data_IF_610045377406
#
_entry.id   IF_610045377406
#
_cell.length_a   1.000
_cell.length_b   1.000
_cell.length_c   1.000
_cell.angle_alpha   90.00
_cell.angle_beta   90.00
_cell.angle_gamma   90.00
#
_symmetry.space_group_name_H-M   'P 1'
#
loop_
_entity.id
_entity.type
_entity.pdbx_description
1 polymer ?
#
# COMPACT_ATOMS: atom_id res chain seq x y z
N UNK A 1 24.45 1.93 6.11
CA UNK A 1 23.45 2.16 7.59
C UNK A 1 23.23 3.55 7.08
N UNK A 2 24.04 4.75 7.18
CA UNK A 2 23.45 6.06 7.01
C UNK A 2 23.18 6.48 5.86
N UNK A 3 22.89 5.88 4.46
CA UNK A 3 22.75 6.70 3.70
C UNK A 3 21.14 5.42 3.36
N UNK A 4 21.07 4.80 3.70
CA UNK A 4 19.85 3.87 3.36
C UNK A 4 18.64 4.44 4.33
N UNK A 5 19.18 4.75 5.65
CA UNK A 5 17.83 5.18 6.19
C UNK A 5 17.94 6.80 5.99
N UNK A 6 18.51 7.56 5.88
CA UNK A 6 18.90 8.88 5.37
C UNK A 6 17.77 9.08 3.70
N UNK A 7 18.29 8.18 2.98
CA UNK A 7 17.43 7.76 1.51
C UNK A 7 15.82 7.57 1.58
N UNK A 8 15.47 6.90 2.63
CA UNK A 8 14.25 6.47 2.85
C UNK A 8 13.67 7.44 3.66
N UNK A 9 14.37 7.91 4.46
CA UNK A 9 13.19 8.81 5.66
C UNK A 9 12.91 9.86 4.46
N UNK A 10 13.87 10.43 3.62
CA UNK A 10 12.93 11.40 2.59
C UNK A 10 12.64 10.91 2.11
N UNK A 11 12.40 9.87 1.17
CA UNK A 11 11.46 9.07 0.17
C UNK A 11 9.90 9.20 1.20
N UNK A 12 10.18 8.64 2.14
CA UNK A 12 8.75 8.25 2.91
C UNK A 12 8.17 9.83 3.15
N UNK A 13 8.83 11.11 3.27
CA UNK A 13 8.41 12.15 3.48
C UNK A 13 8.05 12.69 2.43
N UNK A 14 8.61 12.67 1.16
CA UNK A 14 8.21 13.08 0.04
C UNK A 14 7.22 12.26 -0.51
N UNK A 15 6.77 11.15 -0.70
CA UNK A 15 6.09 10.47 -1.07
C UNK A 15 4.35 11.41 -0.41
N UNK A 16 4.75 11.04 1.43
CA UNK A 16 3.36 11.79 2.21
C UNK A 16 3.03 13.16 1.53
N UNK A 17 4.05 14.24 1.48
CA UNK A 17 4.22 15.56 1.15
C UNK A 17 3.28 16.11 -0.51
N UNK A 18 4.09 14.97 -1.38
CA UNK A 18 3.76 14.81 -2.65
C UNK A 18 1.75 14.62 -3.13
N UNK A 19 1.51 13.23 -2.10
CA UNK A 19 0.78 13.35 -2.36
C UNK A 19 -0.44 14.21 -2.14
N UNK A 20 0.07 15.01 -0.65
CA UNK A 20 -1.25 16.19 -0.02
C UNK A 20 -0.79 17.09 -0.50
N UNK A 21 0.09 17.78 -1.60
CA UNK A 21 0.05 19.22 -2.30
C UNK A 21 -0.85 19.02 -3.52
N UNK A 22 -1.04 17.81 -3.93
CA UNK A 22 -1.86 17.60 -5.38
C UNK A 22 -2.18 18.72 -5.49
N UNK A 23 -1.39 19.06 -6.58
CA UNK A 23 -1.83 20.65 -6.84
C UNK A 23 -2.53 20.74 -8.37
N UNK A 24 -3.22 19.65 -8.35
CA UNK A 24 -4.41 19.52 -9.48
C UNK A 24 -4.31 18.95 -10.81
N UNK A 25 -2.98 18.46 -10.88
CA UNK A 25 -3.22 17.49 -12.74
C UNK A 25 -1.39 16.46 -12.11
N UNK A 26 -1.05 16.08 -11.13
CA UNK A 26 -0.10 15.42 -10.89
C UNK A 26 -0.08 14.04 -11.26
N UNK A 27 -1.03 13.53 -12.21
CA UNK A 27 -0.99 12.20 -12.76
C UNK A 27 -1.68 11.07 -11.54
N UNK A 28 -1.53 9.91 -12.05
CA UNK A 28 -1.79 8.73 -11.03
C UNK A 28 -0.92 8.71 -9.76
N UNK A 29 -1.35 9.40 -9.07
CA UNK A 29 -0.46 9.38 -7.57
C UNK A 29 -0.85 8.30 -6.74
N UNK A 30 0.27 7.53 -6.44
CA UNK A 30 0.02 6.09 -5.45
C UNK A 30 -0.14 6.49 -4.11
N UNK A 31 -1.58 6.49 -3.46
CA UNK A 31 -1.73 7.05 -2.18
C UNK A 31 -0.51 5.89 -1.29
N UNK A 32 -0.23 6.47 -0.40
CA UNK A 32 0.90 5.96 0.87
C UNK A 32 0.27 6.77 2.09
N UNK A 33 0.66 5.17 2.89
CA UNK A 33 -0.60 5.44 4.63
C UNK A 33 0.87 6.32 5.35
N UNK A 34 0.69 6.43 6.64
CA UNK A 34 1.87 6.68 7.42
C UNK A 34 2.88 5.68 7.57
N UNK A 35 2.42 4.48 7.92
CA UNK A 35 3.50 3.66 7.79
C UNK A 35 4.87 3.57 7.13
N UNK A 36 4.43 4.35 5.33
CA UNK A 36 5.93 4.39 4.83
C UNK A 36 7.44 5.12 5.58
N UNK A 37 6.66 6.10 6.52
CA UNK A 37 7.72 6.64 7.04
C UNK A 37 8.94 5.63 7.30
N UNK A 38 8.69 5.00 7.81
CA UNK A 38 9.35 3.95 8.61
C UNK A 38 9.58 2.94 7.48
N UNK A 39 9.02 2.27 6.84
CA UNK A 39 9.17 1.20 5.59
C UNK A 39 10.21 1.54 4.87
N UNK A 40 10.38 2.72 4.06
CA UNK A 40 10.90 3.43 3.15
C UNK A 40 12.18 3.26 3.44
N UNK A 41 12.77 3.48 4.77
CA UNK A 41 14.43 3.77 5.18
C UNK A 41 14.40 2.16 5.11
N UNK A 42 13.46 1.19 6.03
CA UNK A 42 13.77 -0.46 6.12
C UNK A 42 14.18 -1.16 4.71
N UNK A 43 13.45 -0.49 3.67
CA UNK A 43 13.96 -1.20 2.32
C UNK A 43 14.81 -0.75 1.82
N UNK A 44 15.03 0.59 1.92
CA UNK A 44 16.51 1.19 1.29
C UNK A 44 17.82 1.20 2.10
N UNK A 45 17.50 0.74 4.14
CA UNK A 45 18.82 -0.05 4.54
C UNK A 45 19.26 -1.28 3.62
N UNK A 46 18.15 -2.20 3.70
CA UNK A 46 18.25 -3.76 3.00
C UNK A 46 19.02 -3.82 1.74
N UNK A 47 18.34 -2.91 1.11
CA UNK A 47 19.19 -2.83 -0.71
C UNK A 47 20.24 -2.11 -0.58
N UNK A 48 20.16 -1.02 0.70
CA UNK A 48 21.99 -0.56 0.68
C UNK A 48 22.70 -1.53 0.95
N UNK A 49 22.51 -2.31 1.75
CA UNK A 49 23.09 -3.25 2.55
C UNK A 49 23.23 -4.17 1.29
N UNK A 50 22.83 -4.45 0.94
CA UNK A 50 23.53 -5.76 -0.63
C UNK A 50 23.79 -4.85 -1.35
N UNK A 51 24.11 -3.46 -1.86
CA UNK A 51 24.77 -3.62 -2.67
C UNK A 51 26.30 -3.38 -2.03
N UNK A 52 26.48 -2.69 -1.01
CA UNK A 52 27.76 -2.79 -0.13
C UNK A 52 28.46 -4.45 -0.37
N UNK A 53 27.40 -5.30 0.33
CA UNK A 53 28.05 -6.50 0.07
C UNK A 53 28.70 -7.19 -0.72
N UNK A 54 27.47 -6.71 -2.14
CA UNK A 54 28.07 -7.13 -3.24
C UNK A 54 29.65 -6.19 -3.97
N UNK A 55 29.93 -5.07 -3.32
CA UNK A 55 30.88 -4.61 -3.53
C UNK A 55 31.92 -5.23 -2.61
N UNK A 56 31.57 -5.13 -1.31
CA UNK A 56 32.39 -5.81 -0.68
C UNK A 56 32.97 -6.99 -1.30
N UNK A 57 32.78 -7.72 -1.74
CA UNK A 57 32.54 -9.32 -2.35
C UNK A 57 33.26 -9.03 -3.51
N UNK A 58 32.97 -8.03 -4.21
CA UNK A 58 34.18 -8.24 -5.47
C UNK A 58 35.21 -7.08 -5.52
N UNK A 59 35.29 -6.70 -3.88
CA UNK A 59 36.63 -6.50 -3.64
C UNK A 59 37.51 -6.94 -3.25
N UNK A 60 36.79 -8.49 -2.59
CA UNK A 60 37.76 -9.70 -2.50
C UNK A 60 38.61 -10.40 -3.40
N UNK A 61 37.71 -10.09 -4.59
CA UNK A 61 38.28 -10.68 -6.11
C UNK A 61 39.34 -9.69 -6.66
N UNK A 62 38.83 -7.76 -6.57
CA UNK A 62 39.32 -6.94 -7.15
C UNK A 62 40.01 -6.04 -5.90
N UNK A 63 41.16 -5.93 -5.05
CA UNK A 63 41.42 -5.14 -3.76
C UNK A 63 41.55 -3.87 -4.23
N UNK A 64 42.05 -3.45 -5.46
CA UNK A 64 42.13 -2.73 -6.22
C UNK A 64 41.13 -1.56 -6.65
N UNK A 65 39.95 -2.51 -6.28
CA UNK A 65 38.72 -1.32 -6.73
C UNK A 65 37.74 -1.25 -5.33
N UNK A 66 38.01 -1.28 -4.68
CA UNK A 66 37.03 -1.06 -3.46
C UNK A 66 37.70 0.37 -2.48
N UNK A 67 37.66 1.21 -3.33
CA UNK A 67 37.96 2.72 -2.92
C UNK A 67 36.99 3.08 -2.18
N UNK A 68 37.34 3.89 -1.03
CA UNK A 68 35.99 5.19 -0.58
C UNK A 68 35.39 5.82 -0.95
N UNK A 69 35.93 6.51 -2.36
CA UNK A 69 35.04 6.82 -3.67
C UNK A 69 34.31 6.15 -4.46
N UNK A 70 34.09 4.67 -4.88
CA UNK A 70 33.10 4.17 -5.40
C UNK A 70 32.30 3.42 -4.53
N UNK A 71 32.40 3.14 -3.07
CA UNK A 71 31.36 3.02 -2.20
C UNK A 71 30.59 4.34 -1.65
N UNK A 72 31.03 5.56 -1.86
CA UNK A 72 30.40 6.61 -1.96
C UNK A 72 29.54 6.93 -3.11
N UNK A 73 30.29 6.91 -4.35
CA UNK A 73 29.30 6.89 -5.52
C UNK A 73 28.35 6.46 -5.31
N UNK A 74 28.72 5.01 -5.19
CA UNK A 74 27.38 3.97 -5.71
C UNK A 74 26.36 4.09 -4.59
N UNK A 75 26.62 4.33 -3.46
CA UNK A 75 25.36 4.61 -2.55
C UNK A 75 24.86 5.79 -2.31
N UNK A 76 25.28 7.08 -3.12
CA UNK A 76 25.37 8.49 -3.55
C UNK A 76 24.61 8.27 -4.65
N UNK A 77 24.96 7.29 -5.70
CA UNK A 77 23.71 8.10 -7.14
C UNK A 77 22.78 6.74 -6.79
N UNK A 78 22.46 5.68 -5.60
CA UNK A 78 20.76 5.00 -5.23
C UNK A 78 20.42 6.30 -4.79
N UNK A 79 20.65 6.99 -3.65
CA UNK A 79 20.16 7.81 -2.96
C UNK A 79 19.92 8.73 -4.06
N UNK A 80 20.54 9.56 -4.79
CA UNK A 80 19.75 10.59 -5.80
C UNK A 80 18.88 9.89 -6.83
N UNK A 81 19.04 8.79 -7.44
CA UNK A 81 17.81 8.64 -8.06
C UNK A 81 16.64 7.97 -7.57
N UNK A 82 16.78 7.41 -5.98
CA UNK A 82 15.78 7.26 -5.18
C UNK A 82 14.34 8.82 -5.13
N UNK A 83 15.22 9.68 -5.08
CA UNK A 83 14.06 11.07 -4.80
C UNK A 83 14.05 11.19 -6.32
N UNK A 84 15.24 11.60 -6.93
CA UNK A 84 14.59 12.27 -8.34
C UNK A 84 13.55 11.31 -8.58
N UNK A 85 13.20 9.98 -8.90
CA UNK A 85 12.08 9.26 -9.11
C UNK A 85 10.98 9.52 -8.14
N UNK A 86 11.27 9.84 -7.15
CA UNK A 86 10.20 9.74 -6.23
C UNK A 86 9.17 11.23 -7.03
N UNK A 87 10.08 11.82 -7.63
CA UNK A 87 8.87 12.89 -8.00
C UNK A 87 7.79 12.67 -9.30
N UNK A 88 8.71 11.27 -10.33
CA UNK A 88 6.97 10.90 -11.33
C UNK A 88 7.24 11.68 -12.54
N UNK A 89 7.62 12.92 -12.94
CA UNK A 89 8.16 13.08 -13.68
C UNK A 89 8.88 12.77 -14.61
N UNK A 90 10.35 12.89 -14.38
CA UNK A 90 11.33 12.51 -15.28
C UNK A 90 10.93 11.37 -15.34
N UNK A 91 11.55 11.07 -17.08
CA UNK A 91 12.10 9.71 -17.55
C UNK A 91 12.97 9.11 -16.98
N UNK A 92 13.10 7.77 -16.69
CA UNK A 92 13.76 7.12 -16.10
C UNK A 92 15.43 7.35 -16.14
N UNK A 93 15.74 7.34 -17.48
CA UNK A 93 17.11 7.19 -18.22
C UNK A 93 17.81 9.07 -17.50
N UNK A 94 16.72 10.44 -18.05
CA UNK A 94 16.81 11.58 -17.47
C UNK A 94 17.28 11.54 -16.06
N UNK A 95 16.56 10.94 -14.47
CA UNK A 95 16.87 10.46 -13.44
C UNK A 95 18.33 9.68 -13.14
N UNK A 96 18.07 8.74 -13.72
CA UNK A 96 19.72 7.87 -13.91
C UNK A 96 21.05 9.30 -14.07
N UNK A 97 20.78 9.61 -15.45
CA UNK A 97 21.96 10.48 -15.82
C UNK A 97 22.37 11.67 -14.66
N UNK A 98 21.34 11.94 -14.12
CA UNK A 98 21.43 13.30 -12.76
C UNK A 98 21.61 12.45 -11.76
N UNK A 99 21.29 11.31 -11.67
CA UNK A 99 21.79 10.82 -10.46
C UNK A 99 23.29 10.71 -10.38
N UNK A 100 23.66 10.16 -11.71
CA UNK A 100 25.34 9.88 -11.75
C UNK A 100 26.18 11.29 -12.18
N UNK A 101 25.45 12.44 -12.49
CA UNK A 101 26.48 13.70 -12.60
C UNK A 101 26.49 14.32 -10.92
N UNK A 102 25.23 14.07 -10.09
CA UNK A 102 25.08 14.23 -8.85
C UNK A 102 26.41 13.13 -7.80
N UNK A 103 25.95 12.35 -7.75
CA UNK A 103 27.29 11.03 -7.40
C UNK A 103 28.34 11.48 -7.78
N UNK A 104 28.63 11.92 -8.79
CA UNK A 104 30.18 12.40 -9.04
C UNK A 104 30.59 13.94 -8.52
N UNK A 105 29.68 14.63 -8.44
CA UNK A 105 30.27 16.02 -8.04
C UNK A 105 30.58 15.56 -6.36
N UNK A 106 29.08 15.04 -5.49
CA UNK A 106 29.32 14.43 -4.51
C UNK A 106 30.53 13.21 -3.63
N UNK A 107 31.16 12.59 -4.63
CA UNK A 107 31.83 11.97 -4.18
C UNK A 107 33.18 12.81 -4.03
N UNK A 108 33.59 13.33 -5.31
CA UNK A 108 34.88 14.16 -5.41
C UNK A 108 34.81 14.96 -4.27
N UNK A 109 33.93 15.58 -3.88
CA UNK A 109 34.06 16.47 -2.71
C UNK A 109 34.10 15.61 -0.87
N UNK A 110 33.42 14.19 -1.06
CA UNK A 110 33.63 13.91 0.00
C UNK A 110 35.04 13.13 -0.02
N UNK A 111 35.72 12.92 -0.80
CA UNK A 111 36.96 12.40 -1.22
C UNK A 111 37.92 13.47 -0.51
N UNK A 112 37.57 14.53 -0.82
CA UNK A 112 38.19 15.53 -0.20
C UNK A 112 38.32 16.17 1.27
N UNK A 113 37.10 15.23 1.88
CA UNK A 113 36.57 15.83 3.08
C UNK A 113 36.71 14.30 4.30
N UNK A 114 37.14 12.95 3.39
CA UNK A 114 36.89 11.66 4.42
C UNK A 114 36.96 11.63 5.70
N UNK A 115 37.75 11.86 5.95
CA UNK A 115 37.86 12.33 7.47
C UNK A 115 36.72 13.19 8.42
N UNK A 116 36.49 14.06 8.04
CA UNK A 116 35.11 15.17 8.19
C UNK A 116 34.06 14.18 8.22
N UNK A 117 33.71 13.65 7.00
CA UNK A 117 32.47 12.71 6.59
C UNK A 117 32.41 11.35 7.50
N UNK A 118 33.07 10.91 7.66
CA UNK A 118 33.24 9.11 8.42
C UNK A 118 33.08 10.08 9.88
N UNK A 119 33.86 10.89 10.47
CA UNK A 119 32.65 11.11 11.61
C UNK A 119 31.48 12.16 12.18
N UNK A 120 31.24 12.84 10.80
CA UNK A 120 29.85 12.94 10.42
C UNK A 120 28.27 12.02 9.92
N UNK A 121 28.79 11.11 9.76
CA UNK A 121 28.19 9.83 9.60
C UNK A 121 28.23 9.00 10.81
N UNK A 122 29.23 8.87 11.33
CA UNK A 122 29.53 8.22 12.56
C UNK A 122 28.83 9.11 13.79
N UNK A 123 28.70 10.18 14.04
CA UNK A 123 27.67 11.28 14.58
C UNK A 123 26.40 10.55 14.62
N UNK A 124 25.74 11.38 13.04
CA UNK A 124 24.35 11.09 12.91
C UNK A 124 23.67 9.79 12.65
N UNK A 125 24.64 8.65 12.53
CA UNK A 125 23.34 7.47 12.09
C UNK A 125 23.05 7.11 13.33
N UNK A 126 23.29 7.12 14.88
CA UNK A 126 22.40 6.82 15.94
C UNK A 126 21.25 7.77 16.17
N UNK A 127 21.63 9.07 15.61
CA UNK A 127 20.07 10.05 15.54
C UNK A 127 19.23 9.91 14.56
N UNK A 128 19.70 9.02 13.06
CA UNK A 128 18.46 8.58 12.29
C UNK A 128 18.17 7.22 13.09
N UNK A 129 18.71 6.53 13.36
CA UNK A 129 18.18 5.43 13.76
C UNK A 129 17.69 5.47 14.99
N UNK A 130 17.81 6.30 16.12
CA UNK A 130 16.24 7.14 17.30
C UNK A 130 15.60 7.63 16.22
N UNK A 131 15.54 8.20 15.09
CA UNK A 131 14.39 9.01 14.83
C UNK A 131 13.29 8.02 13.58
N UNK A 132 14.03 6.61 13.06
CA UNK A 132 13.45 5.69 12.74
C UNK A 132 12.97 5.04 13.58
N UNK A 133 13.43 4.69 14.94
CA UNK A 133 12.49 3.92 16.10
C UNK A 133 11.31 4.34 16.39
N UNK A 134 11.70 5.87 16.81
CA UNK A 134 10.91 6.74 17.30
C UNK A 134 9.45 7.09 16.28
N UNK A 135 9.69 7.14 14.67
CA UNK A 135 8.75 7.40 13.83
C UNK A 135 7.84 5.87 13.53
N UNK A 136 8.39 4.53 14.11
CA UNK A 136 8.07 3.43 14.10
C UNK A 136 7.26 3.09 15.23
N UNK A 137 7.61 3.47 16.77
CA UNK A 137 7.06 3.67 17.66
C UNK A 137 5.75 3.98 18.09
N UNK A 138 6.04 5.63 17.21
CA UNK A 138 4.90 6.66 17.54
C UNK A 138 3.64 6.34 16.51
N UNK A 139 3.88 5.67 15.17
CA UNK A 139 3.18 5.24 14.10
C UNK A 139 1.87 4.10 14.80
N UNK A 140 2.68 3.05 15.21
CA UNK A 140 2.37 1.94 16.05
C UNK A 140 0.90 2.49 17.26
N UNK A 141 2.32 2.88 17.88
CA UNK A 141 1.20 3.93 19.30
C UNK A 141 0.06 4.37 19.09
N UNK A 142 0.41 5.69 18.17
CA UNK A 142 -0.81 6.57 17.88
C UNK A 142 -1.48 5.67 17.04
N UNK A 143 -1.72 4.67 16.16
CA UNK A 143 -2.86 3.63 15.75
C UNK A 143 -3.17 2.74 16.77
N UNK A 144 -2.99 2.26 17.74
CA UNK A 144 -3.36 1.50 18.92
C UNK A 144 -3.88 2.32 20.08
N UNK A 145 -3.52 3.57 20.08
CA UNK A 145 -4.29 4.17 21.17
C UNK A 145 -5.38 5.09 20.97
N UNK A 146 -5.22 5.14 19.54
CA UNK A 146 -6.79 5.84 18.53
C UNK A 146 -7.73 4.73 18.84
N UNK A 147 -7.59 3.28 18.93
CA UNK A 147 -8.75 2.52 18.26
C UNK A 147 -8.90 2.36 19.66
N UNK A 148 -8.26 2.48 21.18
CA UNK A 148 -8.58 2.00 22.07
C UNK A 148 -9.48 3.13 23.00
N UNK A 149 -8.60 4.81 22.60
CA UNK A 149 -9.44 5.46 22.89
C UNK A 149 -10.79 5.50 22.19
N UNK A 150 -11.25 5.17 21.29
CA UNK A 150 -12.34 5.08 20.41
C UNK A 150 -13.41 4.32 21.15
N UNK A 151 -12.99 2.62 21.32
CA UNK A 151 -13.60 1.95 21.59
C UNK A 151 -13.86 2.04 23.42
N UNK A 152 -13.47 2.97 24.24
CA UNK A 152 -13.36 3.61 25.84
C UNK A 152 -14.63 4.37 25.75
N UNK A 153 -14.67 5.43 24.79
CA UNK A 153 -16.35 6.02 24.56
C UNK A 153 -17.44 5.53 24.13
N UNK A 154 -17.04 4.42 23.77
CA UNK A 154 -18.35 3.40 23.31
C UNK A 154 -19.36 3.82 23.91
N UNK A 155 -21.16 4.22 24.32
CA UNK A 155 -21.83 4.03 25.08
C UNK A 155 -22.17 2.29 25.12
N UNK A 156 -22.46 2.11 26.36
CA UNK A 156 -23.05 0.72 26.64
C UNK A 156 -24.23 0.18 25.67
N UNK A 157 -23.90 -0.68 24.37
CA UNK A 157 -24.58 -1.64 23.68
C UNK A 157 -25.48 -1.90 24.49
N UNK A 158 -27.12 -1.97 23.87
CA UNK A 158 -28.50 -2.60 24.70
C UNK A 158 -27.79 -4.69 24.80
N UNK A 159 -28.35 -4.75 26.13
CA UNK A 159 -28.32 -6.24 26.11
C UNK A 159 -28.46 -7.66 25.51
N UNK A 160 -29.57 -7.19 24.54
CA UNK A 160 -29.89 -7.80 23.71
C UNK A 160 -29.62 -7.74 22.01
N UNK A 161 -28.39 -6.53 22.05
CA UNK A 161 -28.22 -6.11 20.66
C UNK A 161 -27.56 -7.21 19.77
N UNK A 162 -27.56 -7.56 18.77
CA UNK A 162 -27.50 -8.66 17.96
C UNK A 162 -26.02 -8.30 17.33
N UNK A 163 -25.24 -9.19 16.80
CA UNK A 163 -23.16 -9.22 15.75
C UNK A 163 -23.77 -8.70 14.28
N UNK A 164 -23.48 -7.71 14.47
CA UNK A 164 -23.74 -7.53 12.53
C UNK A 164 -22.34 -8.00 12.00
N UNK A 165 -22.55 -8.74 10.48
CA UNK A 165 -21.44 -8.69 9.92
C UNK A 165 -22.54 -8.68 8.48
N UNK A 166 -21.72 -7.57 7.62
CA UNK A 166 -21.89 -7.42 6.47
C UNK A 166 -20.68 -8.58 5.52
N UNK A 167 -20.91 -9.14 4.74
CA UNK A 167 -20.10 -9.18 3.91
C UNK A 167 -20.34 -8.72 2.13
N UNK A 168 -19.11 -8.30 1.10
CA UNK A 168 -19.50 -7.70 0.29
C UNK A 168 -18.17 -8.44 -0.45
N UNK A 169 -18.98 -8.76 -1.78
CA UNK A 169 -18.10 -9.27 -2.40
C UNK A 169 -18.12 -8.21 -4.02
N UNK A 170 -16.45 -7.92 -4.72
CA UNK A 170 -16.94 -7.44 -5.69
C UNK A 170 -16.67 -8.02 -7.17
N UNK A 171 -17.76 -7.36 -7.64
CA UNK A 171 -17.66 -8.08 -8.82
C UNK A 171 -18.65 -9.37 -9.18
N UNK A 172 -19.12 -9.99 -8.23
CA UNK A 172 -19.51 -11.41 -7.95
C UNK A 172 -21.00 -11.57 -8.66
N UNK A 173 -21.30 -12.15 -9.82
CA UNK A 173 -22.25 -12.00 -10.49
C UNK A 173 -23.62 -13.31 -10.22
N UNK A 174 -24.63 -12.99 -9.07
CA UNK A 174 -25.43 -13.91 -8.71
C UNK A 174 -25.36 -15.09 -9.76
N UNK A 175 -25.38 -15.14 -11.31
CA UNK A 175 -25.40 -16.52 -12.03
C UNK A 175 -24.40 -17.45 -11.81
N UNK A 176 -23.33 -17.65 -10.90
CA UNK A 176 -22.36 -18.05 -10.55
C UNK A 176 -22.08 -18.17 -9.30
N UNK A 177 -22.99 -18.12 -8.50
CA UNK A 177 -23.71 -19.60 -7.31
C UNK A 177 -24.40 -20.09 -7.60
N UNK A 178 -24.23 -20.88 -6.91
CA UNK A 178 -24.97 -22.15 -6.93
C UNK A 178 -26.35 -22.01 -6.11
N UNK A 179 -26.60 -21.61 -5.34
CA UNK A 179 -27.98 -21.26 -4.87
C UNK A 179 -28.81 -20.19 -6.02
N UNK A 180 -27.91 -19.86 -6.50
CA UNK A 180 -28.54 -19.29 -7.82
C UNK A 180 -28.74 -20.10 -9.22
N UNK A 181 -28.69 -21.18 -9.01
CA UNK A 181 -28.93 -22.31 -10.21
C UNK A 181 -27.44 -22.48 -11.28
N UNK A 182 -26.39 -21.63 -10.62
CA UNK A 182 -24.86 -22.01 -11.36
C UNK A 182 -24.94 -23.81 -10.85
N UNK A 183 -24.54 -24.45 -12.53
CA UNK A 183 -24.22 -26.05 -12.56
C UNK A 183 -23.39 -26.45 -11.71
N UNK A 184 -22.01 -25.62 -11.17
CA UNK A 184 -21.01 -26.17 -10.54
C UNK A 184 -21.22 -25.95 -9.02
N UNK A 185 -20.63 -26.23 -8.09
CA UNK A 185 -20.44 -26.13 -6.59
C UNK A 185 -19.61 -25.35 -5.89
N UNK A 186 -19.36 -24.08 -6.77
CA UNK A 186 -18.74 -22.66 -6.46
C UNK A 186 -18.33 -22.07 -5.21
N UNK A 187 -19.75 -22.48 -4.47
CA UNK A 187 -20.20 -20.90 -3.26
C UNK A 187 -20.90 -22.02 -1.65
N UNK A 188 -20.05 -22.77 -1.87
CA UNK A 188 -21.29 -24.04 -0.43
C UNK A 188 -21.08 -23.34 0.71
N UNK A 189 -20.25 -22.58 1.34
CA UNK A 189 -20.47 -21.60 2.44
C UNK A 189 -21.70 -20.61 1.93
N UNK A 190 -21.89 -19.95 0.74
CA UNK A 190 -22.66 -18.91 0.85
C UNK A 190 -24.08 -20.15 0.66
N UNK A 191 -23.95 -20.76 -0.17
CA UNK A 191 -25.59 -22.13 -0.37
C UNK A 191 -26.17 -22.93 0.96
N UNK A 192 -24.96 -22.67 2.28
CA UNK A 192 -25.29 -23.46 3.25
C UNK A 192 -25.83 -21.33 3.88
N UNK A 193 -25.19 -20.83 4.24
CA UNK A 193 -25.98 -19.77 4.55
C UNK A 193 -27.53 -19.45 3.76
N UNK A 194 -27.68 -19.63 2.77
CA UNK A 194 -29.34 -19.00 1.59
C UNK A 194 -29.70 -20.25 2.02
N UNK A 195 -29.27 -21.89 2.39
CA UNK A 195 -30.38 -22.60 3.51
C UNK A 195 -31.27 -22.42 4.68
N UNK A 196 -30.45 -21.80 5.55
CA UNK A 196 -29.88 -22.05 6.94
C UNK A 196 -30.96 -20.45 6.96
N UNK A 197 -30.82 -19.48 5.89
CA UNK A 197 -31.29 -18.20 6.60
C UNK A 197 -32.53 -17.87 5.28
N UNK A 198 -32.00 -16.53 4.48
CA UNK A 198 -32.71 -15.88 3.61
C UNK A 198 -32.12 -15.59 2.40
N UNK A 199 -32.61 -16.40 1.12
CA UNK A 199 -32.02 -16.16 -0.25
C UNK A 199 -33.18 -15.19 -0.50
N UNK A 200 -32.80 -13.94 -1.02
CA UNK A 200 -33.62 -12.87 -2.04
C UNK A 200 -33.08 -12.89 -3.45
N UNK A 201 -34.16 -13.44 -4.23
CA UNK A 201 -34.21 -13.54 -5.58
C UNK A 201 -33.80 -12.33 -6.42
N UNK A 202 -34.10 -11.52 -5.48
CA UNK A 202 -34.01 -10.08 -6.37
C UNK A 202 -33.65 -9.00 -5.16
N UNK A 203 -31.98 -9.16 -5.30
CA UNK A 203 -31.61 -7.96 -4.97
C UNK A 203 -30.59 -7.03 -5.40
N UNK A 204 -31.07 -5.64 -5.78
CA UNK A 204 -30.73 -4.67 -6.94
C UNK A 204 -29.76 -3.73 -6.69
N UNK A 205 -28.91 -4.11 -6.63
CA UNK A 205 -27.64 -2.64 -6.64
C UNK A 205 -28.04 -1.33 -6.80
N UNK A 206 -27.72 -0.62 -6.15
CA UNK A 206 -28.12 1.25 -6.19
C UNK A 206 -26.90 1.55 -7.29
N UNK A 207 -26.47 1.27 -7.70
CA UNK A 207 -25.50 1.76 -8.76
C UNK A 207 -24.74 0.62 -9.72
N UNK A 208 -24.17 0.84 -10.36
CA UNK A 208 -23.85 -0.15 -11.75
C UNK A 208 -22.24 -0.49 -11.79
N UNK A 209 -21.79 0.29 -10.52
CA UNK A 209 -20.26 0.36 -9.83
C UNK A 209 -19.67 0.49 -8.81
N UNK A 210 -18.69 0.23 -8.58
CA UNK A 210 -18.73 -0.15 -6.58
C UNK A 210 -18.63 0.92 -5.95
N UNK A 211 -17.84 2.38 -6.66
CA UNK A 211 -18.12 3.22 -5.47
C UNK A 211 -19.20 3.74 -5.16
N UNK A 212 -19.97 4.37 -6.13
CA UNK A 212 -21.34 4.98 -5.52
C UNK A 212 -22.30 3.59 -5.03
N UNK A 213 -22.36 2.55 -5.19
CA UNK A 213 -22.83 1.20 -4.60
C UNK A 213 -22.42 1.00 -2.72
N UNK A 214 -21.32 1.47 -2.40
CA UNK A 214 -20.52 1.34 -1.37
C UNK A 214 -21.12 2.38 -0.89
N UNK A 215 -21.09 3.51 -1.32
CA UNK A 215 -21.40 5.04 -0.59
C UNK A 215 -22.85 4.25 -0.44
N UNK A 216 -23.76 4.44 -1.18
CA UNK A 216 -25.38 3.86 -0.82
C UNK A 216 -25.58 2.40 0.20
N UNK A 217 -24.45 1.57 0.25
CA UNK A 217 -24.44 0.93 1.42
C UNK A 217 -24.37 1.33 2.43
N UNK A 218 -23.60 1.96 2.61
CA UNK A 218 -23.62 2.63 4.03
C UNK A 218 -23.84 3.98 4.39
N UNK A 219 -24.95 4.44 3.72
CA UNK A 219 -25.66 6.07 3.96
C UNK A 219 -26.74 5.37 3.51
N UNK A 220 -27.49 4.73 3.39
CA UNK A 220 -28.84 4.80 2.88
C UNK A 220 -29.29 5.45 1.81
N UNK A 221 -28.78 5.96 0.78
CA UNK A 221 -29.01 7.15 0.35
C UNK A 221 -28.82 6.87 -1.82
N UNK A 222 -29.62 7.25 -2.44
CA UNK A 222 -29.04 6.69 -3.81
C UNK A 222 -28.18 7.80 -4.47
N UNK A 223 -27.51 7.42 -5.16
CA UNK A 223 -26.38 7.90 -6.04
C UNK A 223 -26.70 9.37 -6.93
N UNK A 224 -27.54 9.86 -6.73
CA UNK A 224 -28.19 11.16 -7.31
C UNK A 224 -28.15 11.81 -6.12
N UNK A 225 -28.06 11.63 -4.73
CA UNK A 225 -28.06 12.23 -3.40
C UNK A 225 -26.78 12.27 -2.85
N UNK A 226 -26.36 11.18 -3.06
CA UNK A 226 -24.70 11.75 -2.47
C UNK A 226 -23.99 12.20 -3.37
N UNK A 227 -24.26 12.24 -4.72
CA UNK A 227 -23.49 12.94 -6.12
C UNK A 227 -22.01 12.30 -6.34
N UNK A 228 -22.28 10.94 -5.67
CA UNK A 228 -21.11 10.27 -6.67
C UNK A 228 -21.41 9.98 -7.88
N UNK A 229 -22.22 10.42 -8.61
CA UNK A 229 -22.59 9.29 -9.87
C UNK A 229 -22.29 10.31 -11.20
N UNK A 230 -21.78 11.04 -11.03
CA UNK A 230 -20.77 12.09 -11.87
C UNK A 230 -19.41 11.70 -12.17
N UNK A 231 -18.75 11.41 -11.57
CA UNK A 231 -17.54 11.36 -10.97
C UNK A 231 -16.89 10.33 -11.82
N UNK A 232 -16.06 10.97 -12.91
CA UNK A 232 -15.27 9.55 -13.30
C UNK A 232 -14.42 8.74 -13.00
N UNK A 233 -14.88 7.27 -13.36
CA UNK A 233 -13.93 6.34 -12.47
C UNK A 233 -12.16 6.07 -11.75
N UNK A 234 -11.69 6.95 -13.12
CA UNK A 234 -10.26 7.56 -12.87
C UNK A 234 -9.85 8.15 -11.80
N UNK A 235 -11.16 9.58 -11.76
CA UNK A 235 -10.76 10.80 -11.06
C UNK A 235 -10.66 10.63 -9.91
N UNK A 236 -10.93 9.56 -9.40
CA UNK A 236 -11.02 9.61 -7.67
C UNK A 236 -9.53 9.15 -7.08
N UNK A 237 -8.67 8.87 -7.51
CA UNK A 237 -7.28 8.65 -6.99
C UNK A 237 -6.66 10.34 -6.66
N UNK A 238 -7.24 11.22 -7.20
CA UNK A 238 -6.81 12.18 -7.11
C UNK A 238 -7.84 13.12 -5.86
N UNK A 239 -9.28 12.56 -5.45
CA UNK A 239 -10.55 13.70 -4.81
C UNK A 239 -10.13 13.27 -3.37
N UNK A 240 -10.26 14.25 -2.60
CA UNK A 240 -10.18 14.05 -1.16
C UNK A 240 -12.20 14.30 -1.42
N UNK A 241 -13.07 14.05 -2.13
CA UNK A 241 -14.42 13.97 -1.77
C UNK A 241 -14.91 13.21 -1.33
N UNK A 242 -15.21 13.77 0.12
CA UNK A 242 -15.96 12.65 1.03
C UNK A 242 -16.89 12.13 -0.06
N UNK A 243 -16.68 10.79 -0.30
CA UNK A 243 -17.70 10.22 -0.51
C UNK A 243 -18.93 9.81 0.01
N UNK A 244 -18.96 10.21 1.02
CA UNK A 244 -20.22 10.46 1.95
C UNK A 244 -21.22 12.05 1.63
N UNK A 245 -20.37 12.88 1.51
CA UNK A 245 -20.86 14.66 0.99
C UNK A 245 -21.61 14.73 2.67
N UNK A 246 -21.17 14.58 3.90
CA UNK A 246 -21.36 14.63 5.18
C UNK A 246 -22.74 13.95 5.51
N UNK A 247 -23.18 12.99 4.77
CA UNK A 247 -24.17 12.20 5.70
C UNK A 247 -23.35 11.41 6.89
N UNK A 248 -24.34 10.87 7.53
CA UNK A 248 -24.43 10.12 8.56
C UNK A 248 -24.04 8.17 8.12
N UNK A 249 -23.27 7.48 8.48
CA UNK A 249 -23.27 6.62 7.94
C UNK A 249 -23.59 5.29 9.03
N UNK A 250 -23.73 4.06 8.34
CA UNK A 250 -24.55 2.86 8.99
C UNK A 250 -23.56 2.63 10.39
N UNK A 251 -21.88 3.11 9.89
CA UNK A 251 -21.24 2.57 10.81
C UNK A 251 -20.94 3.35 11.96
N UNK A 252 -21.25 4.88 11.87
CA UNK A 252 -21.60 5.70 12.83
C UNK A 252 -22.77 5.48 13.57
N UNK A 253 -24.04 5.35 12.85
CA UNK A 253 -25.04 5.07 13.73
C UNK A 253 -24.65 3.80 14.72
N UNK A 254 -24.35 2.96 14.22
CA UNK A 254 -23.70 1.67 15.13
C UNK A 254 -22.96 2.10 16.14
N UNK A 255 -21.94 2.64 16.24
CA UNK A 255 -21.02 3.31 16.78
C UNK A 255 -21.72 4.06 17.91
N UNK A 256 -22.96 4.90 17.87
CA UNK A 256 -23.76 5.33 18.85
C UNK A 256 -24.45 4.69 19.75
N UNK A 257 -24.56 3.62 18.92
CA UNK A 257 -25.22 2.53 19.86
C UNK A 257 -24.42 1.61 20.72
N UNK A 258 -23.17 1.84 20.64
CA UNK A 258 -22.14 1.21 21.30
C UNK A 258 -21.26 -0.22 21.15
N UNK A 259 -21.82 0.09 19.42
CA UNK A 259 -21.18 -1.18 18.62
C UNK A 259 -19.52 -0.77 18.44
N UNK A 260 -18.95 -2.02 18.42
CA UNK A 260 -17.43 -1.76 18.67
C UNK A 260 -17.65 -2.16 16.61
N UNK A 261 -17.23 -1.09 15.81
CA UNK A 261 -17.28 -0.91 14.58
C UNK A 261 -16.30 -1.10 13.68
N UNK A 262 -15.56 -2.08 12.51
CA UNK A 262 -14.28 -2.80 12.16
C UNK A 262 -15.07 -2.69 10.75
N UNK A 263 -13.77 -2.54 9.78
CA UNK A 263 -13.79 -2.80 8.25
C UNK A 263 -12.18 -3.62 7.82
N UNK A 264 -12.59 -4.01 6.74
CA UNK A 264 -11.40 -5.26 6.12
C UNK A 264 -11.65 -5.20 4.65
N UNK A 265 -10.87 -4.42 3.76
CA UNK A 265 -11.08 -3.92 2.68
C UNK A 265 -9.92 -4.71 1.65
N UNK A 266 -10.00 -5.39 0.75
CA UNK A 266 -9.17 -5.85 0.02
C UNK A 266 -9.45 -4.87 -1.64
N UNK A 267 -10.33 -4.24 -1.52
CA UNK A 267 -10.88 -3.02 -3.24
C UNK A 267 -9.90 -2.05 -2.80
N UNK A 268 -8.71 -1.68 -3.28
CA UNK A 268 -7.37 -0.49 -3.26
C UNK A 268 -8.16 0.77 -3.87
N UNK A 269 -8.94 0.55 -4.62
CA UNK A 269 -9.71 1.50 -5.59
C UNK A 269 -10.79 2.33 -4.96
N UNK A 270 -12.10 1.59 -4.46
CA UNK A 270 -13.69 2.36 -4.80
C UNK A 270 -13.78 2.00 -2.83
N UNK A 271 -13.45 1.23 -1.93
CA UNK A 271 -13.73 0.94 -0.78
C UNK A 271 -12.09 1.57 -0.03
N UNK A 272 -11.69 2.47 0.56
CA UNK A 272 -10.56 2.64 1.15
C UNK A 272 -10.70 3.90 1.78
N UNK A 273 -9.80 4.21 3.14
CA UNK A 273 -9.94 4.94 4.33
C UNK A 273 -9.74 6.56 3.34
N UNK A 274 -8.89 6.60 2.11
CA UNK A 274 -8.66 8.22 1.58
C UNK A 274 -10.01 8.57 0.89
N UNK A 275 -11.38 7.66 0.38
CA UNK A 275 -12.32 8.17 0.02
C UNK A 275 -13.32 8.58 1.03
N UNK A 276 -12.76 9.01 2.43
CA UNK A 276 -13.79 8.62 3.46
C UNK A 276 -14.35 7.60 4.70
N UNK A 277 -14.30 6.47 3.51
CA UNK A 277 -14.91 5.35 4.24
C UNK A 277 -14.41 4.78 5.78
N UNK A 278 -13.64 5.40 6.01
CA UNK A 278 -13.64 5.29 7.73
C UNK A 278 -14.32 5.89 8.85
N UNK A 279 -15.55 6.36 8.48
CA UNK A 279 -15.50 7.25 9.24
C UNK A 279 -17.19 6.13 9.62
N UNK A 280 -16.80 6.07 10.58
CA UNK A 280 -18.02 5.99 12.10
C UNK A 280 -16.81 4.07 12.21
N UNK A 281 -15.87 3.85 11.98
CA UNK A 281 -15.35 2.28 12.14
C UNK A 281 -14.06 2.83 13.10
N UNK A 282 -14.46 2.28 14.52
CA UNK A 282 -13.45 2.60 15.37
C UNK A 282 -12.01 1.70 14.59
N UNK A 283 -11.94 0.56 13.76
CA UNK A 283 -10.95 -0.08 13.10
C UNK A 283 -11.47 0.06 11.54
N UNK A 284 -10.50 0.10 10.79
CA UNK A 284 -10.13 0.59 9.28
C UNK A 284 -9.32 -0.27 8.69
N UNK A 285 -9.10 -1.35 8.13
CA UNK A 285 -8.08 -1.78 7.71
C UNK A 285 -8.21 -2.25 6.11
N UNK A 286 -7.11 -1.19 5.56
CA UNK A 286 -7.40 -1.33 4.04
C UNK A 286 -6.08 -2.01 3.17
N UNK A 287 -6.16 -2.70 1.80
CA UNK A 287 -4.68 -2.89 1.60
C UNK A 287 -3.38 -2.38 1.69
N UNK A 288 -3.49 -0.91 1.90
CA UNK A 288 -2.45 0.84 2.26
C UNK A 288 -2.03 0.30 3.49
N UNK A 289 -2.65 -0.47 5.03
CA UNK A 289 -1.85 -0.07 6.03
C UNK A 289 -0.88 -1.56 6.22
N UNK A 290 -1.10 -2.72 5.57
CA UNK A 290 -0.09 -4.10 5.05
C UNK A 290 1.50 -3.63 5.28
N UNK A 291 2.26 -4.45 5.50
CA UNK A 291 4.17 -4.00 5.33
C UNK A 291 4.04 -4.30 3.86
N UNK A 292 3.43 -5.60 3.18
CA UNK A 292 4.05 -6.02 2.24
C UNK A 292 3.39 -4.58 1.56
N UNK A 293 2.50 -4.52 0.94
CA UNK A 293 1.84 -3.28 -0.23
C UNK A 293 2.49 -1.63 0.77
N UNK A 294 2.93 -1.92 1.38
CA UNK A 294 4.19 -0.40 1.61
C UNK A 294 5.35 -0.82 1.25
N UNK A 295 5.56 -1.67 1.02
CA UNK A 295 6.81 -2.35 0.70
C UNK A 295 6.68 -1.89 -0.90
N UNK A 296 5.74 -2.27 -1.49
CA UNK A 296 5.56 -2.27 -3.21
C UNK A 296 5.21 -1.19 -3.29
N UNK A 297 4.94 0.07 -2.92
CA UNK A 297 4.54 1.56 -2.82
C UNK A 297 5.87 2.50 -2.53
N UNK A 298 7.08 1.86 -1.86
CA UNK A 298 8.96 2.31 -1.63
C UNK A 298 9.12 2.41 -3.26
N UNK A 299 10.12 3.16 -3.88
CA UNK A 299 10.48 3.23 -4.77
C UNK A 299 10.92 1.32 -5.44
N UNK A 300 12.09 0.70 -4.64
CA UNK A 300 12.59 0.02 -4.84
C UNK A 300 11.79 -1.09 -4.64
N UNK A 301 10.72 -0.92 -4.23
CA UNK A 301 9.46 -2.27 -3.81
C UNK A 301 8.59 -2.54 -5.39
N UNK A 302 8.88 -0.93 -5.76
CA UNK A 302 7.48 -0.80 -7.19
C UNK A 302 8.84 -1.47 -8.11
N UNK A 303 9.86 -1.06 -8.60
CA UNK A 303 11.16 -2.05 -9.43
C UNK A 303 10.79 -3.06 -9.04
N UNK A 304 11.10 -3.77 -7.86
CA UNK A 304 11.32 -5.48 -7.84
C UNK A 304 9.82 -5.76 -8.32
N UNK A 305 8.55 -5.34 -7.51
CA UNK A 305 7.27 -5.50 -8.20
C UNK A 305 6.82 -5.41 -9.71
N UNK A 306 7.22 -4.42 -10.56
CA UNK A 306 7.47 -4.76 -11.75
C UNK A 306 7.99 -5.49 -12.46
N UNK A 307 9.25 -5.63 -12.06
CA UNK A 307 10.30 -6.85 -12.77
C UNK A 307 9.70 -8.40 -12.46
N UNK A 308 8.74 -8.42 -11.11
CA UNK A 308 8.23 -9.51 -10.81
C UNK A 308 7.02 -9.75 -10.86
N UNK A 309 5.81 -8.83 -11.06
CA UNK A 309 4.89 -8.78 -11.38
C UNK A 309 4.42 -8.69 -12.96
N UNK A 310 5.25 -8.03 -13.87
CA UNK A 310 5.02 -7.72 -15.18
C UNK A 310 5.59 -8.52 -16.35
N UNK A 311 6.04 -9.89 -15.42
CA UNK A 311 6.73 -10.77 -16.07
C UNK A 311 5.66 -12.25 -16.25
N UNK A 312 4.93 -12.71 -17.15
CA UNK A 312 4.62 -13.44 -17.54
C UNK A 312 4.88 -15.10 -16.57
N UNK A 313 3.99 -15.69 -16.64
CA UNK A 313 3.75 -17.10 -15.49
C UNK A 313 5.35 -17.48 -16.10
N UNK A 314 6.11 -17.91 -17.12
CA UNK A 314 6.99 -18.38 -17.61
C UNK A 314 8.80 -18.33 -16.80
N UNK A 315 8.50 -16.84 -16.55
CA UNK A 315 10.09 -16.45 -15.86
C UNK A 315 11.07 -17.09 -15.22
N UNK A 316 12.52 -17.34 -15.35
CA UNK A 316 13.42 -17.53 -14.31
C UNK A 316 13.13 -17.19 -12.61
N UNK A 317 12.96 -16.59 -12.53
CA UNK A 317 12.57 -16.12 -11.11
C UNK A 317 11.43 -16.70 -10.06
N UNK A 318 10.53 -16.82 -10.59
CA UNK A 318 9.36 -17.41 -9.99
C UNK A 318 8.96 -18.86 -10.30
N UNK A 319 10.35 -19.73 -11.51
CA UNK A 319 10.67 -21.53 -11.23
C UNK A 319 11.99 -21.48 -10.30
N UNK A 320 12.50 -20.42 -9.63
CA UNK A 320 13.14 -20.06 -8.62
C UNK A 320 12.27 -20.72 -7.64
N UNK A 321 12.07 -19.65 -7.11
CA UNK A 321 10.87 -19.93 -5.95
C UNK A 321 10.27 -21.28 -5.36
N UNK A 322 9.18 -21.53 -6.73
CA UNK A 322 9.17 -23.06 -6.78
C UNK A 322 9.73 -24.05 -6.48
N UNK A 323 10.94 -23.69 -6.82
CA UNK A 323 12.21 -24.94 -6.37
C UNK A 323 13.03 -24.87 -5.04
N UNK A 324 12.55 -23.79 -4.40
CA UNK A 324 12.92 -23.60 -2.62
C UNK A 324 11.37 -23.33 -1.57
N UNK A 325 10.80 -23.81 -2.58
CA UNK A 325 9.72 -24.36 -1.85
C UNK A 325 8.89 -22.93 -0.90
N UNK A 326 9.12 -21.67 -1.28
CA UNK A 326 8.38 -20.43 -0.50
C UNK A 326 6.88 -20.19 -1.84
N UNK A 327 6.04 -20.89 -1.91
CA UNK A 327 4.52 -20.68 -2.75
C UNK A 327 3.74 -19.99 -2.03
N UNK A 328 3.85 -19.81 -0.57
CA UNK A 328 3.27 -18.58 0.03
C UNK A 328 3.43 -17.04 -0.67
N UNK A 329 4.30 -16.53 -1.27
CA UNK A 329 4.77 -15.77 -1.92
C UNK A 329 4.37 -15.64 -3.36
N UNK A 330 4.18 -16.48 -3.29
CA UNK A 330 3.59 -16.32 -5.41
C UNK A 330 2.10 -16.73 -5.74
N UNK A 331 1.28 -17.06 -4.35
CA UNK A 331 0.06 -16.70 -4.68
C UNK A 331 -0.64 -15.51 -5.24
N UNK A 332 -0.84 -15.24 -6.18
CA UNK A 332 -1.45 -14.43 -7.34
C UNK A 332 -3.25 -14.68 -6.32
N UNK A 333 -3.67 -13.54 -5.95
CA UNK A 333 -5.19 -13.65 -5.92
C UNK A 333 -5.48 -14.11 -7.93
N UNK A 334 -5.42 -15.15 -8.01
CA UNK A 334 -6.28 -15.86 -9.11
C UNK A 334 -7.60 -15.20 -9.29
N UNK A 335 -8.14 -13.97 -9.19
CA UNK A 335 -9.16 -13.30 -9.72
C UNK A 335 -9.51 -14.51 -11.01
N UNK A 336 -10.65 -15.70 -10.84
CA UNK A 336 -11.31 -16.41 -11.73
C UNK A 336 -11.07 -16.80 -13.61
N UNK A 337 -9.85 -17.13 -13.42
CA UNK A 337 -9.48 -17.25 -15.12
C UNK A 337 -9.54 -19.05 -14.72
N UNK A 338 -10.68 -19.37 -15.63
CA UNK A 338 -11.10 -21.01 -15.93
C UNK A 338 -9.51 -21.14 -16.75
N UNK A 339 -9.01 -22.26 -16.50
CA UNK A 339 -8.03 -23.20 -17.56
C UNK A 339 -8.67 -22.70 -18.95
N UNK A 340 -8.37 -22.58 -20.40
CA UNK A 340 -8.35 -22.17 -20.94
C UNK A 340 -8.85 -23.28 -21.79
N UNK A 341 -10.54 -23.78 -22.35
CA UNK A 341 -10.64 -24.92 -22.78
C UNK A 341 -10.04 -24.94 -24.09
N UNK A 342 -9.70 -25.34 -24.97
CA UNK A 342 -8.62 -25.66 -26.12
C UNK A 342 -10.18 -26.38 -27.02
N UNK A 343 -9.92 -25.71 -28.11
CA UNK A 343 -10.87 -25.71 -29.28
C UNK A 343 -10.91 -26.93 -29.86
N UNK A 344 -11.73 -27.84 -29.51
CA UNK A 344 -11.96 -28.71 -30.45
C UNK A 344 -13.51 -29.16 -30.27
#
# INVERSE_FOLDING_TARGET
MWFGIFAGLIEGCLLIVFQRLNWRNWGAMLHVSAPIVWISPLVDLVLFALVVALIAIAAKVFPKILSFAIATFCLSFLTAYDWLTCIGRLRHWSCFLLAVGLASVFTRWAKRNEGGLAKFWRRTTPVLVTLLLVAFVLIHWRSAWRERYELTRLPAAAPDAPNVLIVVFDTLRADHVSSYGYPRETSPNIDRLAREGALFENAIAPAPWSLPSHVSLLTGKYQFEHGIGDVPPMSVTGLRAPAMNGSETLAEILEQHGYRTGAFSANRTYFSANLGFFKGFSHFEDYYDSVADCFVRTLFGREFARVYLTRSDRSGPRRLIRRIGWESVLDKDDEGAAPGGTMD
#
